data_IF_917742661088
#
_entry.id   IF_917742661088
#
_cell.length_a   1.000
_cell.length_b   1.000
_cell.length_c   1.000
_cell.angle_alpha   90.00
_cell.angle_beta   90.00
_cell.angle_gamma   90.00
#
_symmetry.space_group_name_H-M   'P 1'
#
loop_
_entity.id
_entity.type
_entity.pdbx_description
1 polymer ?
#
# COMPACT_ATOMS: atom_id res chain seq x y z
N UNK A 1 -6.43 0.41 16.29
CA UNK A 1 -4.87 0.99 17.36
C UNK A 1 -3.97 1.01 16.17
N UNK A 2 -3.35 2.00 15.81
CA UNK A 2 -2.14 2.23 15.30
C UNK A 2 -1.07 1.91 16.68
N UNK A 3 -0.54 0.50 16.31
CA UNK A 3 0.11 -0.28 17.54
C UNK A 3 1.37 0.54 17.19
N UNK A 4 1.90 1.28 18.38
CA UNK A 4 3.39 1.43 18.25
C UNK A 4 4.47 0.33 18.63
N UNK A 5 4.27 -0.89 18.76
CA UNK A 5 4.74 -2.04 18.57
C UNK A 5 5.37 -2.60 16.95
N UNK A 6 4.41 -2.01 16.17
CA UNK A 6 4.85 -2.03 14.81
C UNK A 6 6.42 -2.25 14.21
N UNK A 7 7.00 -2.82 13.98
CA UNK A 7 8.19 -2.80 13.90
C UNK A 7 8.57 -1.23 12.87
N UNK A 8 7.41 -1.39 12.30
CA UNK A 8 7.70 0.11 10.94
C UNK A 8 6.95 1.19 11.19
N UNK A 9 6.51 1.33 12.87
CA UNK A 9 5.80 2.50 12.93
C UNK A 9 7.01 3.74 12.86
N UNK A 10 6.51 5.01 12.40
CA UNK A 10 6.78 5.99 12.94
C UNK A 10 5.45 6.68 13.16
N UNK A 11 6.15 7.83 13.79
CA UNK A 11 4.94 9.26 14.24
C UNK A 11 5.22 10.46 13.00
N UNK A 12 3.92 11.10 13.56
CA UNK A 12 3.42 12.20 12.36
C UNK A 12 4.72 13.33 12.14
N UNK A 13 4.79 13.60 13.84
CA UNK A 13 6.21 14.53 13.75
C UNK A 13 7.06 14.05 13.54
N UNK A 14 7.80 13.03 13.31
CA UNK A 14 8.83 12.34 12.89
C UNK A 14 9.10 12.32 11.52
N UNK A 15 7.93 12.17 10.81
CA UNK A 15 7.55 12.36 8.82
C UNK A 15 7.57 13.92 8.84
N UNK A 16 7.09 14.37 10.18
CA UNK A 16 7.03 16.19 9.87
C UNK A 16 8.54 16.75 9.21
N UNK A 17 9.60 16.54 10.32
CA UNK A 17 10.74 16.89 10.68
C UNK A 17 11.75 16.57 9.01
N UNK A 18 11.48 15.64 8.08
CA UNK A 18 12.11 15.50 7.08
C UNK A 18 10.99 15.60 6.08
N UNK A 19 9.95 15.59 5.58
CA UNK A 19 8.75 15.69 4.82
C UNK A 19 9.51 16.87 3.93
N UNK A 20 10.18 17.85 3.71
CA UNK A 20 10.60 19.23 3.42
C UNK A 20 12.18 18.87 2.51
N UNK A 21 12.40 17.36 2.70
CA UNK A 21 13.25 16.56 1.77
C UNK A 21 12.83 15.65 0.30
N UNK A 22 11.34 15.43 0.84
CA UNK A 22 10.61 14.62 0.00
C UNK A 22 10.47 15.72 -1.93
N UNK A 23 10.55 15.06 -2.62
CA UNK A 23 10.67 15.93 -3.92
C UNK A 23 9.00 16.36 -4.22
N UNK A 24 9.20 17.11 -5.05
CA UNK A 24 8.07 17.80 -5.55
C UNK A 24 7.59 16.66 -6.38
N UNK A 25 6.03 16.11 -6.70
CA UNK A 25 5.51 14.73 -7.21
C UNK A 25 5.99 13.89 -6.67
N UNK A 26 6.34 13.33 -5.21
CA UNK A 26 6.56 12.29 -5.01
C UNK A 26 5.35 12.37 -3.61
N UNK A 27 4.23 11.44 -3.50
CA UNK A 27 3.11 11.50 -2.80
C UNK A 27 3.47 10.94 -1.47
N UNK A 28 3.03 11.57 -0.36
CA UNK A 28 3.25 11.12 1.07
C UNK A 28 1.90 10.15 1.35
N UNK A 29 2.66 8.87 1.57
CA UNK A 29 1.14 7.72 1.61
C UNK A 29 1.02 7.68 3.40
N UNK A 30 0.15 7.76 3.97
CA UNK A 30 -0.02 7.47 5.51
C UNK A 30 -0.72 6.39 5.13
N UNK A 31 -0.23 4.78 5.91
CA UNK A 31 -1.12 4.07 6.17
C UNK A 31 -1.16 3.81 7.39
N UNK A 32 -2.69 3.16 7.37
CA UNK A 32 -3.44 3.16 8.46
C UNK A 32 -4.43 1.94 8.71
N UNK A 33 -4.31 1.46 10.11
CA UNK A 33 -4.80 -0.17 10.34
C UNK A 33 -5.89 0.18 11.49
N UNK A 34 -7.44 0.05 10.87
CA UNK A 34 -8.30 0.70 11.47
C UNK A 34 -8.64 1.77 12.77
N UNK A 35 -7.72 3.08 12.39
CA UNK A 35 -7.47 3.91 12.74
C UNK A 35 -8.51 5.38 12.68
N UNK A 36 -8.71 5.75 13.90
CA UNK A 36 -10.13 6.48 14.26
C UNK A 36 -9.77 7.64 13.36
N UNK A 37 -10.81 8.34 12.53
CA UNK A 37 -10.48 9.64 11.67
C UNK A 37 -10.00 10.32 12.29
N UNK A 38 -10.04 10.60 13.48
CA UNK A 38 -9.22 12.10 13.98
C UNK A 38 -7.69 11.78 14.10
N UNK A 39 -7.28 10.60 14.45
CA UNK A 39 -6.20 10.01 14.85
C UNK A 39 -5.30 10.26 12.89
N UNK A 40 -6.56 10.00 12.33
CA UNK A 40 -5.54 10.39 10.43
C UNK A 40 -5.72 11.57 10.01
N UNK A 41 -6.54 12.16 10.49
CA UNK A 41 -6.71 13.90 10.60
C UNK A 41 -5.66 14.39 10.69
N UNK A 42 -5.29 13.90 12.24
CA UNK A 42 -4.32 14.56 12.97
C UNK A 42 -2.68 14.35 12.18
N UNK A 43 -2.61 13.54 11.73
CA UNK A 43 -1.60 12.72 10.76
C UNK A 43 -1.72 13.30 10.06
N UNK A 44 -2.37 13.54 8.75
CA UNK A 44 -2.96 14.08 7.86
C UNK A 44 -1.86 15.88 7.56
N UNK A 45 -2.28 16.26 8.37
CA UNK A 45 -1.87 17.54 8.94
C UNK A 45 -0.43 17.71 9.52
N UNK A 46 0.01 16.92 10.43
CA UNK A 46 1.03 16.94 10.97
C UNK A 46 2.22 16.67 9.46
N UNK A 47 1.90 15.38 9.53
CA UNK A 47 2.50 15.00 8.49
C UNK A 47 3.53 15.76 6.95
N UNK A 48 2.08 16.36 6.72
CA UNK A 48 1.20 16.55 5.17
C UNK A 48 1.13 15.87 4.62
N UNK A 49 0.20 14.72 4.49
CA UNK A 49 0.15 13.90 3.72
C UNK A 49 -0.70 13.97 3.08
N UNK A 50 -0.11 13.53 1.78
CA UNK A 50 -1.36 13.46 0.24
C UNK A 50 -2.28 12.65 0.11
N UNK A 51 -2.33 11.28 0.37
CA UNK A 51 -3.19 10.18 0.51
C UNK A 51 -3.19 9.22 1.74
N UNK A 52 -3.92 8.73 2.21
CA UNK A 52 -4.20 7.86 3.00
C UNK A 52 -4.25 6.25 2.39
N UNK A 53 -3.89 5.20 3.49
CA UNK A 53 -4.17 4.26 3.09
C UNK A 53 -4.16 3.35 3.98
N UNK A 54 -5.80 2.37 3.70
CA UNK A 54 -6.42 1.77 4.80
C UNK A 54 -6.56 0.33 4.61
N UNK A 55 -6.36 0.18 5.73
CA UNK A 55 -6.34 -1.40 6.06
C UNK A 55 -7.33 -1.22 7.20
N UNK A 56 -7.79 -2.76 6.97
CA UNK A 56 -9.06 -3.60 7.69
C UNK A 56 -9.74 -2.69 8.04
N UNK A 57 -10.42 -1.43 7.56
CA UNK A 57 -12.05 -1.24 7.14
C UNK A 57 -12.80 -1.96 6.28
N UNK A 58 -14.09 -2.12 7.04
CA UNK A 58 -14.92 -3.09 5.96
C UNK A 58 -15.64 -2.44 5.05
N UNK A 59 -15.68 -1.01 5.41
CA UNK A 59 -16.60 -0.42 4.09
C UNK A 59 -15.27 0.28 3.06
N UNK A 60 -16.34 1.12 2.04
CA UNK A 60 -15.84 1.38 0.97
C UNK A 60 -16.23 2.99 0.84
N UNK A 61 -16.92 3.05 2.15
CA UNK A 61 -16.68 4.34 2.29
C UNK A 61 -15.76 5.66 2.58
N UNK A 62 -15.73 6.54 2.30
CA UNK A 62 -14.47 7.87 2.50
C UNK A 62 -14.74 8.68 4.17
N UNK A 63 -13.49 7.93 4.97
CA UNK A 63 -13.43 8.51 6.17
C UNK A 63 -13.74 10.05 6.43
N UNK A 64 -14.15 10.23 7.11
CA UNK A 64 -14.43 11.68 7.54
C UNK A 64 -13.08 12.52 7.50
N UNK A 65 -12.21 12.47 6.79
CA UNK A 65 -10.47 12.83 6.46
C UNK A 65 -10.75 13.66 5.75
N UNK A 66 -10.08 15.12 5.71
CA UNK A 66 -9.81 15.65 4.78
C UNK A 66 -8.38 15.58 3.86
N UNK A 67 -8.14 14.84 3.04
CA UNK A 67 -7.06 14.59 2.36
C UNK A 67 -7.17 14.26 0.71
N UNK A 68 -6.24 14.34 0.23
CA UNK A 68 -6.46 14.96 -1.20
C UNK A 68 -7.00 13.58 -1.90
N UNK A 69 -6.07 12.06 -1.69
CA UNK A 69 -6.12 10.97 -1.98
C UNK A 69 -7.07 9.85 -0.43
N UNK A 70 -7.92 8.71 -1.11
CA UNK A 70 -8.07 7.41 -0.53
C UNK A 70 -7.86 6.74 -1.57
N UNK A 71 -6.51 5.87 -0.35
CA UNK A 71 -6.33 3.97 -1.34
C UNK A 71 -6.96 3.34 -0.41
N UNK A 72 -7.80 2.26 -0.96
CA UNK A 72 -8.07 0.89 -0.41
C UNK A 72 -7.37 -0.34 -0.34
N UNK A 73 -6.65 -0.91 0.82
CA UNK A 73 -6.15 -2.29 0.55
C UNK A 73 -7.43 -3.39 0.56
N UNK A 74 -7.01 -4.43 -0.53
CA UNK A 74 -8.03 -5.28 -0.84
C UNK A 74 -7.19 -6.84 -0.70
N UNK A 75 -7.52 -7.64 0.28
CA UNK A 75 -6.99 -8.99 0.63
C UNK A 75 -7.76 -10.05 -0.10
N UNK A 76 -6.77 -10.71 -1.36
CA UNK A 76 -7.44 -11.21 -2.34
C UNK A 76 -6.70 -12.92 -1.87
N UNK A 77 -7.75 -13.14 -1.02
CA UNK A 77 -7.88 -14.75 -0.47
C UNK A 77 -8.80 -15.75 -1.51
N UNK A 78 -8.87 -17.08 -0.68
CA UNK A 78 -9.88 -18.21 -1.96
C UNK A 78 -11.14 -17.57 -1.74
N UNK A 79 -11.61 -16.30 -0.91
CA UNK A 79 -13.75 -16.19 -1.10
C UNK A 79 -13.44 -15.86 -2.74
N UNK A 80 -14.42 -15.03 -3.32
CA UNK A 80 -14.86 -14.57 -4.82
C UNK A 80 -13.92 -13.19 -4.24
N UNK A 81 -13.98 -12.50 -5.67
CA UNK A 81 -12.79 -11.13 -6.22
C UNK A 81 -14.11 -10.37 -5.44
N UNK A 82 -13.90 -9.64 -4.49
CA UNK A 82 -14.33 -8.10 -3.45
C UNK A 82 -15.15 -7.41 -5.07
N UNK A 83 -16.11 -7.17 -4.85
CA UNK A 83 -17.43 -6.36 -5.40
C UNK A 83 -16.68 -4.57 -5.35
N UNK A 84 -15.97 -4.20 -6.02
CA UNK A 84 -16.23 -2.20 -5.74
C UNK A 84 -16.74 -1.70 -5.87
N UNK A 85 -18.40 -1.61 -6.02
CA UNK A 85 -19.54 -1.42 -6.60
C UNK A 85 -19.42 -0.45 -5.54
N UNK A 86 -19.65 1.02 -5.79
CA UNK A 86 -20.09 2.04 -4.62
C UNK A 86 -18.72 2.62 -4.02
N UNK A 87 -17.63 2.11 -4.65
CA UNK A 87 -16.41 2.58 -3.89
C UNK A 87 -16.35 4.41 -4.43
N UNK A 88 -16.77 4.83 -4.90
CA UNK A 88 -16.98 6.67 -5.22
C UNK A 88 -15.82 7.08 -4.42
N UNK A 89 -15.54 7.26 -3.49
CA UNK A 89 -15.00 7.95 -2.34
C UNK A 89 -13.08 6.99 -2.52
N UNK A 90 -12.56 6.03 -3.09
CA UNK A 90 -11.83 5.64 -3.22
C UNK A 90 -11.32 5.88 -4.92
N UNK A 91 -10.14 6.40 -4.52
CA UNK A 91 -9.31 6.73 -5.48
C UNK A 91 -8.27 5.55 -6.19
N UNK A 92 -7.62 4.74 -5.51
CA UNK A 92 -7.34 3.23 -6.25
C UNK A 92 -7.31 2.34 -4.96
N UNK A 93 -7.22 0.94 -5.65
CA UNK A 93 -7.04 -0.19 -4.36
C UNK A 93 -5.77 -0.20 -4.65
N UNK A 94 -5.20 -0.91 -3.35
CA UNK A 94 -4.01 -2.08 -3.26
C UNK A 94 -4.10 -3.18 -3.13
N UNK A 95 -3.73 -4.13 -4.05
CA UNK A 95 -4.18 -5.69 -3.85
C UNK A 95 -2.73 -6.09 -3.21
N UNK A 96 -2.91 -6.62 -1.75
CA UNK A 96 -2.26 -7.45 -1.09
C UNK A 96 -2.86 -8.76 -0.79
N UNK A 97 -1.75 -9.75 -0.32
CA UNK A 97 -2.01 -11.05 0.14
C UNK A 97 -2.72 -11.18 1.32
N UNK A 98 -3.44 -11.67 1.36
CA UNK A 98 -4.44 -12.33 2.46
C UNK A 98 -3.48 -13.20 3.69
N UNK A 99 -3.15 -12.87 4.72
CA UNK A 99 -2.35 -13.36 5.94
C UNK A 99 -3.18 -13.92 6.98
N UNK A 100 -4.01 -15.03 7.37
CA UNK A 100 -4.81 -15.15 8.82
C UNK A 100 -3.52 -14.78 9.83
N UNK A 101 -2.59 -15.32 9.82
CA UNK A 101 -1.21 -15.52 10.69
C UNK A 101 -0.63 -14.27 11.05
N UNK A 102 -0.09 -12.97 10.18
CA UNK A 102 0.24 -12.19 10.03
C UNK A 102 0.48 -10.98 9.36
N UNK A 103 0.33 -9.53 9.91
CA UNK A 103 0.36 -8.68 8.64
C UNK A 103 1.28 -8.35 8.36
N UNK A 104 1.95 -8.98 7.04
CA UNK A 104 3.02 -8.74 6.37
C UNK A 104 4.21 -9.59 6.70
N UNK A 105 5.07 -9.86 5.82
CA UNK A 105 5.77 -10.82 5.59
C UNK A 105 6.30 -12.13 5.36
N UNK A 106 5.58 -12.64 4.96
CA UNK A 106 5.60 -14.40 4.61
C UNK A 106 6.64 -14.54 3.67
N UNK A 107 6.84 -13.97 2.70
CA UNK A 107 7.80 -13.66 1.40
C UNK A 107 6.87 -15.05 0.57
N UNK A 108 5.77 -15.11 0.63
CA UNK A 108 4.61 -15.24 -0.32
C UNK A 108 4.01 -14.57 -1.24
N UNK A 109 3.94 -14.94 -2.31
CA UNK A 109 3.46 -13.95 -3.27
C UNK A 109 1.32 -13.81 -3.31
N UNK A 110 1.34 -12.87 -3.81
CA UNK A 110 -0.12 -12.58 -3.93
C UNK A 110 -0.29 -13.60 -5.78
N UNK A 111 -1.35 -14.51 -5.10
CA UNK A 111 -1.95 -14.89 -6.80
C UNK A 111 -2.40 -14.07 -7.39
N UNK A 112 -0.74 -13.96 -8.87
CA UNK A 112 -1.22 -13.01 -9.80
C UNK A 112 -2.58 -13.18 -10.62
N UNK A 113 -2.93 -14.20 -11.24
CA UNK A 113 -3.99 -15.05 -11.77
C UNK A 113 -5.25 -13.93 -11.49
N UNK A 114 -5.58 -13.89 -10.12
CA UNK A 114 -6.56 -13.53 -9.16
C UNK A 114 -6.42 -11.87 -9.03
N UNK A 115 -5.31 -11.75 -9.22
CA UNK A 115 -5.19 -9.74 -9.30
C UNK A 115 -4.98 -9.61 -10.21
N UNK A 116 -4.67 -10.02 -11.46
CA UNK A 116 -5.29 -9.78 -12.66
C UNK A 116 -6.17 -9.59 -13.16
N UNK A 117 -7.08 -10.72 -12.55
CA UNK A 117 -8.58 -10.50 -12.86
C UNK A 117 -9.26 -9.34 -12.10
N UNK A 118 -8.57 -9.06 -11.03
CA UNK A 118 -9.52 -7.87 -9.76
C UNK A 118 -8.75 -6.77 -10.76
N UNK A 119 -7.63 -6.38 -11.25
CA UNK A 119 -7.29 -4.84 -12.10
C UNK A 119 -8.32 -5.14 -13.29
N UNK A 120 -8.81 -5.92 -13.75
CA UNK A 120 -9.55 -6.19 -15.39
C UNK A 120 -10.83 -5.49 -15.23
N UNK A 121 -11.78 -6.18 -13.66
CA UNK A 121 -13.12 -5.50 -13.26
C UNK A 121 -13.11 -4.87 -12.69
N UNK A 122 -11.90 -3.90 -12.01
CA UNK A 122 -12.27 -2.88 -10.71
C UNK A 122 -12.33 -1.38 -11.19
N UNK A 123 -12.04 -1.37 -12.36
CA UNK A 123 -12.26 0.09 -13.13
C UNK A 123 -11.71 1.55 -12.75
N UNK A 124 -10.85 1.45 -11.89
CA UNK A 124 -10.02 2.04 -11.00
C UNK A 124 -8.71 1.94 -11.17
N UNK A 125 -7.90 2.33 -10.71
CA UNK A 125 -5.57 2.33 -10.46
C UNK A 125 -6.22 1.27 -9.45
N UNK A 126 -5.02 0.23 -9.70
CA UNK A 126 -4.65 -0.89 -8.81
C UNK A 126 -3.26 -0.89 -8.81
N UNK A 127 -2.67 -0.58 -7.30
CA UNK A 127 -1.40 -1.16 -7.42
C UNK A 127 -1.93 -2.58 -6.55
N UNK A 128 -0.42 -3.65 -7.15
CA UNK A 128 -0.12 -4.65 -6.19
C UNK A 128 1.35 -4.58 -5.36
N UNK A 129 0.54 -5.03 -4.23
CA UNK A 129 1.70 -5.56 -3.42
C UNK A 129 2.00 -6.75 -3.15
N UNK A 130 1.85 -7.48 -2.07
CA UNK A 130 2.15 -8.38 -1.42
C UNK A 130 3.47 -9.60 -1.71
N UNK A 131 4.45 -10.06 -1.14
CA UNK A 131 5.91 -10.64 -1.22
C UNK A 131 6.58 -9.74 -2.35
N UNK A 132 6.50 -8.99 -3.22
CA UNK A 132 7.44 -8.20 -3.79
C UNK A 132 8.60 -8.03 -4.07
N UNK A 133 10.13 -8.47 -4.82
CA UNK A 133 11.07 -8.72 -4.36
C UNK A 133 11.66 -7.91 -5.79
N UNK A 134 12.88 -7.14 -5.84
CA UNK A 134 13.69 -6.99 -7.09
C UNK A 134 13.94 -8.01 -8.28
N UNK A 135 13.72 -9.88 -8.24
CA UNK A 135 13.81 -10.54 -8.43
C UNK A 135 12.35 -10.94 -9.33
N UNK A 136 11.03 -10.37 -8.81
CA UNK A 136 10.22 -10.99 -9.37
C UNK A 136 9.26 -9.91 -9.34
N UNK A 137 9.36 -9.12 -9.66
CA UNK A 137 8.43 -7.51 -9.74
C UNK A 137 8.15 -7.33 -11.00
N UNK A 138 9.29 -7.59 -12.25
CA UNK A 138 9.26 -7.05 -13.52
C UNK A 138 7.91 -8.35 -13.95
N UNK A 139 7.97 -9.16 -13.52
CA UNK A 139 7.22 -10.92 -14.45
C UNK A 139 5.72 -10.23 -13.63
N UNK A 140 6.06 -9.87 -12.08
CA UNK A 140 4.68 -9.62 -11.60
C UNK A 140 3.55 -8.47 -12.84
N UNK A 141 4.55 -7.51 -12.82
CA UNK A 141 3.96 -6.43 -13.76
C UNK A 141 3.65 -7.10 -15.24
N UNK A 142 4.09 -7.92 -15.93
CA UNK A 142 4.04 -8.17 -17.23
C UNK A 142 2.96 -8.95 -17.03
N UNK A 143 2.30 -9.72 -15.73
CA UNK A 143 1.38 -10.97 -15.57
C UNK A 143 0.31 -9.96 -15.10
N UNK A 144 0.13 -9.35 -14.22
CA UNK A 144 -1.11 -8.34 -13.89
C UNK A 144 -1.34 -7.28 -14.06
N UNK A 145 -0.14 -6.51 -14.83
CA UNK A 145 -0.76 -5.45 -15.69
C UNK A 145 -1.25 -4.16 -14.66
N UNK A 146 -0.99 -4.32 -13.77
CA UNK A 146 -1.72 -2.96 -12.40
C UNK A 146 -0.62 -1.81 -12.99
N UNK A 147 -1.21 -0.73 -12.15
CA UNK A 147 -1.26 0.64 -11.94
C UNK A 147 0.10 1.35 -11.48
N UNK A 148 0.64 0.41 -10.66
CA UNK A 148 1.54 0.28 -9.99
C UNK A 148 2.07 -0.81 -9.22
N UNK A 149 3.32 -0.76 -8.36
CA UNK A 149 3.83 -1.69 -7.83
C UNK A 149 3.81 -1.50 -5.93
N UNK A 150 3.44 -2.05 -4.72
CA UNK A 150 4.01 -1.80 -3.76
C UNK A 150 4.90 -2.63 -3.25
N UNK A 151 6.14 -2.35 -2.42
CA UNK A 151 6.46 -2.67 -2.03
C UNK A 151 7.48 -2.06 -0.14
N UNK A 152 7.27 -3.32 0.53
CA UNK A 152 7.84 -2.86 1.91
C UNK A 152 8.78 -3.99 2.02
N UNK A 153 8.39 -5.33 2.93
CA UNK A 153 9.91 -5.99 3.58
C UNK A 153 10.95 -6.73 2.29
N UNK A 154 10.40 -6.73 0.93
CA UNK A 154 11.17 -7.42 -0.49
C UNK A 154 12.63 -6.48 -0.29
N UNK A 155 12.50 -5.41 0.17
CA UNK A 155 14.12 -4.14 0.08
C UNK A 155 14.34 -4.06 1.35
N UNK A 156 13.85 -4.95 2.36
CA UNK A 156 14.39 -4.97 4.04
C UNK A 156 15.53 -5.28 3.93
N UNK A 157 16.67 -4.66 4.72
CA UNK A 157 17.73 -5.81 5.34
C UNK A 157 17.59 -6.55 6.63
N UNK A 158 16.69 -5.75 7.23
CA UNK A 158 15.85 -6.09 8.80
C UNK A 158 14.96 -5.35 8.79
N UNK A 159 13.34 -5.86 9.24
CA UNK A 159 12.03 -4.65 9.83
C UNK A 159 12.21 -3.74 9.80
N UNK A 160 12.13 -2.64 9.11
CA UNK A 160 12.05 -1.24 9.39
C UNK A 160 13.03 -0.45 8.72
N UNK A 161 14.43 -1.23 8.38
CA UNK A 161 15.40 -1.05 7.44
C UNK A 161 15.39 -1.03 6.38
N UNK A 162 14.97 -0.41 5.20
CA UNK A 162 15.61 -0.35 3.58
C UNK A 162 17.00 -0.46 3.54
N UNK A 163 17.43 -1.76 2.31
CA UNK A 163 18.51 -1.35 1.79
C UNK A 163 18.40 -1.11 0.42
N UNK A 164 19.41 0.16 0.48
CA UNK A 164 19.32 0.83 -0.95
C UNK A 164 19.75 0.30 -2.08
N UNK A 165 20.17 -0.72 -2.32
CA UNK A 165 20.78 -1.62 -3.24
C UNK A 165 19.56 -2.32 -3.65
N UNK A 166 18.66 -2.84 -2.83
CA UNK A 166 17.18 -3.72 -3.13
C UNK A 166 16.57 -2.75 -3.30
N UNK A 167 16.29 -1.51 -3.12
CA UNK A 167 15.65 -0.51 -3.62
C UNK A 167 15.90 0.14 -4.85
N UNK A 168 17.38 0.29 -5.47
CA UNK A 168 17.59 1.21 -6.68
C UNK A 168 16.88 -0.73 -7.69
N UNK A 169 17.78 -1.53 -7.31
CA UNK A 169 17.27 -2.88 -8.14
C UNK A 169 16.20 -2.72 -7.97
N UNK A 170 15.31 -2.49 -7.24
CA UNK A 170 13.42 -3.13 -7.29
C UNK A 170 13.11 -1.83 -8.66
N UNK A 171 13.26 -0.69 -8.41
CA UNK A 171 13.40 0.51 -9.29
C UNK A 171 13.34 -0.06 -10.27
N UNK A 172 14.72 -0.47 -11.23
CA UNK A 172 15.12 -0.49 -12.55
C UNK A 172 13.97 -1.82 -12.58
N UNK A 173 14.05 -3.25 -12.12
CA UNK A 173 13.25 -3.80 -12.43
C UNK A 173 11.98 -3.38 -12.93
N UNK A 174 10.96 -2.32 -12.02
CA UNK A 174 10.16 -1.79 -12.71
C UNK A 174 9.90 -1.37 -13.72
N UNK A 175 10.98 -1.05 -14.18
CA UNK A 175 11.13 -0.49 -15.38
C UNK A 175 11.29 -1.01 -16.62
N UNK A 176 11.27 -2.52 -16.51
CA UNK A 176 11.40 -3.53 -17.19
C UNK A 176 10.30 -4.45 -17.37
N UNK A 177 9.34 -4.40 -16.33
CA UNK A 177 8.13 -4.92 -16.53
C UNK A 177 7.10 -4.13 -17.53
#
# INVERSE_FOLDING_TARGET
MCSSDLPRFVTAEAVASWRALVPAGVLKVGVFVDAPAEEMQRAVRTAGLDVIQLHGFQGLEKPCVKVSKVWKVVHLGRTPIPSVAGAAAVDAFLVDRYSAESPGGTGRTVDWSRAREFVERCGKPVLLAGGLTPDNVSEAIRRVRPWGVDVSSGVESRPGRKDLERVRRFIEQCRRG
#
